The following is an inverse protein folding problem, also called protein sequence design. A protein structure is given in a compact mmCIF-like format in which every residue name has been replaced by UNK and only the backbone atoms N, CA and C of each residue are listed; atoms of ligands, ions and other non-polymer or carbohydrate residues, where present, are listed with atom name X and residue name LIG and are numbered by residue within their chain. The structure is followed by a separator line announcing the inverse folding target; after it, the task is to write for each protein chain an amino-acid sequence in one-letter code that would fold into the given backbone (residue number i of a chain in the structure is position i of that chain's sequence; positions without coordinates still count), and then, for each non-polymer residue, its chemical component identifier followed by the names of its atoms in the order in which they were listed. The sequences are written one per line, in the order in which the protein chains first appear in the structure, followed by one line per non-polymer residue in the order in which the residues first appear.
data_IF_360266006497
#
_entry.id   IF_360266006497
#
_cell.length_a   1.000
_cell.length_b   1.000
_cell.length_c   1.000
_cell.angle_alpha   90.00
_cell.angle_beta   90.00
_cell.angle_gamma   90.00
#
_symmetry.space_group_name_H-M   'P 1'
#
loop_
_entity.id
_entity.type
_entity.pdbx_description
1 polymer ?
#
# COMPACT_ATOMS: atom_id res chain seq x y z
N UNK A 1 -6.86 -21.27 -22.35
CA UNK A 1 -7.50 -19.89 -21.05
C UNK A 1 -5.90 -19.66 -20.42
N UNK A 2 -4.97 -18.25 -20.77
CA UNK A 2 -4.30 -17.96 -20.25
C UNK A 2 -4.12 -18.07 -18.55
N UNK A 3 -2.65 -18.54 -17.89
CA UNK A 3 -3.24 -18.78 -16.69
C UNK A 3 -2.09 -17.91 -16.16
N UNK A 4 -2.98 -16.67 -15.50
CA UNK A 4 -2.65 -15.74 -14.82
C UNK A 4 -1.91 -16.19 -13.41
N UNK A 5 -0.60 -14.95 -13.13
CA UNK A 5 0.13 -15.69 -11.73
C UNK A 5 -0.01 -14.21 -10.96
N UNK A 6 -0.29 -14.29 -9.53
CA UNK A 6 0.29 -13.22 -8.83
C UNK A 6 1.97 -13.40 -8.98
N UNK A 7 2.42 -11.27 -8.65
CA UNK A 7 3.81 -11.08 -8.91
C UNK A 7 3.61 -10.62 -7.01
N UNK A 8 4.45 -11.82 -6.76
CA UNK A 8 5.48 -11.33 -5.15
C UNK A 8 6.45 -10.56 -5.24
N UNK A 9 6.20 -9.47 -6.38
CA UNK A 9 7.94 -8.22 -6.05
C UNK A 9 7.52 -7.80 -4.86
N UNK A 10 8.89 -7.36 -4.37
CA UNK A 10 9.06 -6.44 -3.65
C UNK A 10 8.98 -5.02 -4.14
N UNK A 11 8.20 -4.20 -4.07
CA UNK A 11 7.43 -3.06 -4.41
C UNK A 11 7.39 -2.11 -2.88
N UNK A 12 8.31 -1.47 -2.86
CA UNK A 12 8.58 -0.30 -1.65
C UNK A 12 7.64 1.12 -1.86
N UNK A 13 6.89 1.27 -1.16
CA UNK A 13 5.76 2.46 -1.34
C UNK A 13 6.20 3.52 -0.03
N UNK A 14 6.77 4.32 -0.44
CA UNK A 14 7.05 4.85 0.87
C UNK A 14 5.58 6.01 1.67
N UNK A 15 6.31 6.54 2.72
CA UNK A 15 5.00 7.10 3.88
C UNK A 15 4.99 8.62 3.04
N UNK A 16 5.86 9.05 2.50
CA UNK A 16 5.73 10.40 1.79
C UNK A 16 6.01 9.67 0.54
N UNK A 17 5.12 10.66 -0.80
CA UNK A 17 5.53 10.43 -1.96
C UNK A 17 5.35 11.95 -2.50
N UNK A 18 6.61 12.63 -3.34
CA UNK A 18 6.95 13.56 -4.27
C UNK A 18 6.51 13.18 -5.54
N UNK A 19 5.82 13.74 -5.97
CA UNK A 19 4.89 13.68 -7.51
C UNK A 19 5.06 15.06 -8.42
N UNK A 20 6.11 14.76 -9.01
CA UNK A 20 6.37 15.99 -10.10
C UNK A 20 5.25 15.47 -11.36
N UNK A 21 4.34 17.04 -11.84
CA UNK A 21 3.82 17.03 -12.75
C UNK A 21 4.28 16.78 -14.25
N UNK A 22 3.94 15.88 -15.23
CA UNK A 22 4.34 16.26 -16.47
C UNK A 22 4.47 17.50 -17.04
N UNK A 23 3.83 18.28 -16.81
CA UNK A 23 4.02 19.79 -17.35
C UNK A 23 4.48 20.54 -16.54
N UNK A 24 5.57 21.79 -16.72
CA UNK A 24 5.79 22.46 -15.74
C UNK A 24 4.92 23.97 -15.56
N UNK A 25 4.08 24.07 -15.82
CA UNK A 25 2.91 25.09 -15.73
C UNK A 25 0.97 24.21 -15.36
N UNK A 26 1.25 23.38 -14.95
CA UNK A 26 -0.19 22.37 -13.60
C UNK A 26 -0.13 23.05 -12.96
N UNK A 27 -1.04 23.54 -12.14
CA UNK A 27 -1.58 23.91 -10.71
C UNK A 27 -1.04 22.60 -9.87
N UNK A 28 -0.33 22.76 -8.83
CA UNK A 28 0.29 21.54 -7.77
C UNK A 28 1.57 21.10 -8.30
N UNK A 29 2.39 21.54 -8.86
CA UNK A 29 3.89 20.83 -9.70
C UNK A 29 4.51 20.24 -8.69
N UNK A 30 4.53 20.62 -7.85
CA UNK A 30 4.95 19.55 -6.07
C UNK A 30 3.96 19.51 -5.29
N UNK A 31 3.29 18.29 -5.84
CA UNK A 31 2.14 17.36 -4.62
C UNK A 31 3.07 17.07 -3.92
N UNK A 32 2.96 16.84 -3.20
CA UNK A 32 3.06 15.92 -1.66
C UNK A 32 2.18 14.95 -1.23
N UNK A 33 2.26 13.75 -1.01
CA UNK A 33 1.10 13.07 -0.60
C UNK A 33 1.65 12.49 0.60
N UNK A 34 0.87 11.98 1.43
CA UNK A 34 0.79 11.31 2.63
C UNK A 34 0.01 9.69 2.48
N UNK A 35 0.88 8.57 2.15
CA UNK A 35 0.31 7.41 2.30
C UNK A 35 -0.97 7.38 3.61
N UNK A 36 -2.07 7.09 3.21
CA UNK A 36 -3.49 6.75 4.08
C UNK A 36 -3.77 5.64 4.97
N UNK A 37 -3.70 4.83 3.37
CA UNK A 37 -4.28 3.54 3.77
C UNK A 37 -3.56 2.62 2.67
N UNK A 38 -3.34 1.10 2.81
CA UNK A 38 -2.91 0.41 2.11
C UNK A 38 -3.77 -1.04 2.13
N UNK A 39 -4.25 -1.74 0.75
CA UNK A 39 -4.98 -2.71 0.26
C UNK A 39 -3.97 -3.63 0.31
N UNK A 40 -4.30 -4.96 1.23
CA UNK A 40 -3.25 -5.80 0.99
C UNK A 40 -3.92 -6.90 0.78
N UNK A 41 -3.57 -7.70 -0.65
CA UNK A 41 -4.00 -9.37 -0.91
C UNK A 41 -3.01 -10.31 -0.02
N UNK A 42 -3.69 -11.39 0.34
CA UNK A 42 -3.34 -12.25 1.10
C UNK A 42 -3.19 -13.58 0.20
N UNK A 43 -2.44 -14.46 -0.06
CA UNK A 43 -2.73 -15.71 -0.62
C UNK A 43 -2.16 -15.34 -2.29
N UNK A 44 -1.73 -16.69 -2.53
CA UNK A 44 -0.40 -16.85 -3.92
C UNK A 44 -1.05 -16.41 -5.26
N UNK A 45 -2.53 -16.70 -5.33
CA UNK A 45 -3.82 -16.67 -6.62
C UNK A 45 -3.55 -15.44 -6.97
N UNK A 46 -4.28 -14.68 -7.75
CA UNK A 46 -4.98 -14.20 -8.64
C UNK A 46 -6.31 -14.06 -8.22
N UNK A 47 -7.04 -15.20 -8.20
CA UNK A 47 -8.39 -15.64 -8.16
C UNK A 47 -8.91 -15.95 -6.77
N UNK A 48 -7.75 -16.32 -5.76
CA UNK A 48 -8.04 -16.68 -4.38
C UNK A 48 -7.66 -15.90 -3.53
N UNK A 49 -7.90 -15.89 -1.93
CA UNK A 49 -7.10 -14.80 -0.95
C UNK A 49 -8.34 -14.07 -0.53
N UNK A 50 -7.58 -13.33 0.33
CA UNK A 50 -8.28 -12.38 1.25
C UNK A 50 -7.64 -11.26 1.28
N UNK A 51 -8.44 -10.01 1.95
CA UNK A 51 -8.24 -8.59 1.24
C UNK A 51 -8.10 -8.23 2.83
N UNK A 52 -6.94 -7.40 3.25
CA UNK A 52 -6.96 -6.60 4.65
C UNK A 52 -6.40 -5.32 4.23
N UNK A 53 -7.10 -4.40 5.25
CA UNK A 53 -6.63 -3.04 4.73
C UNK A 53 -5.41 -2.48 6.31
N UNK A 54 -4.80 -1.57 6.01
CA UNK A 54 -4.10 -0.93 7.19
C UNK A 54 -4.18 0.37 6.53
N UNK A 55 -4.82 0.94 7.56
CA UNK A 55 -5.32 2.61 7.57
C UNK A 55 -4.96 3.25 8.53
N UNK A 56 -4.15 4.34 8.04
CA UNK A 56 -3.53 5.35 8.80
C UNK A 56 -4.42 6.29 9.50
N UNK A 57 -4.59 6.35 10.81
CA UNK A 57 -5.83 7.56 11.53
C UNK A 57 -4.64 8.02 12.83
N UNK A 58 -4.63 9.47 12.35
CA UNK A 58 -4.24 10.80 12.97
C UNK A 58 -2.61 10.35 13.03
N UNK A 59 -2.01 9.69 13.80
CA UNK A 59 -0.27 9.44 14.02
C UNK A 59 -0.32 7.83 14.22
N UNK A 60 -1.51 6.82 14.37
CA UNK A 60 -1.22 5.39 14.37
C UNK A 60 -1.98 4.75 13.45
N UNK A 61 -1.33 3.65 12.91
CA UNK A 61 -1.78 2.89 11.99
C UNK A 61 -2.65 1.37 12.84
N UNK A 62 -3.91 1.14 11.74
CA UNK A 62 -4.59 0.26 12.15
C UNK A 62 -4.35 -1.07 11.27
N UNK A 63 -4.76 -2.17 11.50
CA UNK A 63 -4.92 -3.33 10.83
C UNK A 63 -6.52 -3.80 10.75
N UNK A 64 -6.80 -3.63 9.77
CA UNK A 64 -8.52 -4.46 9.74
C UNK A 64 -8.49 -5.77 8.73
N UNK A 65 -8.95 -6.62 9.48
CA UNK A 65 -9.20 -7.94 8.75
C UNK A 65 -10.37 -8.03 9.51
N UNK A 66 -11.66 -7.90 8.05
CA UNK A 66 -12.84 -7.78 8.73
C UNK A 66 -13.54 -7.41 10.11
N UNK A 67 -13.77 -8.26 11.10
CA UNK A 67 -14.34 -7.57 12.31
C UNK A 67 -13.09 -7.55 13.00
N UNK A 68 -12.14 -7.91 12.91
CA UNK A 68 -10.72 -7.30 13.86
C UNK A 68 -10.29 -6.50 13.40
N UNK A 69 -9.56 -5.18 14.96
CA UNK A 69 -8.58 -3.95 14.76
C UNK A 69 -8.05 -4.36 15.60
N UNK A 70 -6.43 -4.02 14.55
CA UNK A 70 -5.47 -3.80 16.04
C UNK A 70 -5.00 -2.53 15.37
N UNK A 71 -3.64 -1.86 16.63
CA UNK A 71 -3.08 -1.24 15.98
C UNK A 71 -1.58 -1.73 16.12
N UNK A 72 -1.16 -0.94 14.99
CA UNK A 72 0.31 -1.94 14.40
C UNK A 72 0.99 -0.63 14.78
N UNK A 73 2.36 -1.29 14.52
CA UNK A 73 3.61 -0.11 14.52
C UNK A 73 3.56 0.53 13.01
N UNK A 74 4.43 1.57 12.39
CA UNK A 74 4.92 1.95 11.48
C UNK A 74 5.09 0.68 10.69
N UNK A 75 6.25 -0.10 11.13
CA UNK A 75 7.10 -0.97 10.55
C UNK A 75 6.63 -2.20 10.55
N UNK A 76 5.39 -2.24 10.57
CA UNK A 76 4.47 -3.51 10.51
C UNK A 76 3.85 -3.67 8.80
N UNK A 77 3.72 -2.07 8.05
CA UNK A 77 3.60 -1.52 6.69
C UNK A 77 4.29 -2.06 5.85
N UNK A 78 6.05 -2.07 6.66
CA UNK A 78 6.91 -2.50 5.46
C UNK A 78 6.89 -3.55 5.45
N UNK A 79 6.47 -4.87 6.03
CA UNK A 79 6.33 -6.48 6.06
C UNK A 79 5.42 -6.28 4.38
N UNK A 80 4.85 -5.80 4.05
CA UNK A 80 3.81 -6.05 2.84
C UNK A 80 4.77 -5.30 1.67
N UNK A 81 5.76 -5.11 1.89
CA UNK A 81 6.30 -4.72 0.87
C UNK A 81 6.42 -5.90 -0.56
N UNK A 82 6.32 -7.24 -0.15
CA UNK A 82 6.82 -7.95 -0.63
C UNK A 82 8.43 -8.70 -0.58
N UNK A 83 8.50 -9.40 -1.37
CA UNK A 83 9.84 -10.69 -1.32
C UNK A 83 11.23 -9.87 -2.33
N UNK A 84 12.04 -9.81 -2.30
CA UNK A 84 12.92 -10.12 -3.39
C UNK A 84 13.58 -11.52 -3.71
N UNK A 85 12.64 -11.96 -3.00
CA UNK A 85 13.12 -13.93 -2.87
C UNK A 85 12.05 -14.14 -4.12
N UNK A 86 11.79 -14.79 -5.47
CA UNK A 86 10.85 -15.31 -6.20
C UNK A 86 9.83 -16.95 -5.21
N UNK A 87 10.74 -17.29 -4.13
CA UNK A 87 9.95 -18.30 -3.34
C UNK A 87 9.55 -17.83 -1.69
N UNK A 88 9.44 -16.98 -1.72
CA UNK A 88 8.82 -16.49 -0.24
C UNK A 88 7.26 -17.06 0.35
N UNK A 89 7.66 -17.13 1.66
CA UNK A 89 6.43 -17.99 1.87
C UNK A 89 5.64 -16.72 2.15
N UNK A 90 5.77 -15.50 2.72
CA UNK A 90 4.83 -14.75 2.73
C UNK A 90 4.17 -14.29 1.27
N UNK A 91 3.28 -14.26 1.47
CA UNK A 91 2.30 -13.77 0.16
C UNK A 91 1.32 -12.92 0.40
N UNK A 92 1.61 -12.35 1.36
CA UNK A 92 0.43 -10.94 1.86
C UNK A 92 1.37 -8.93 1.18
N UNK A 93 0.96 -8.60 0.15
CA UNK A 93 1.19 -7.76 -0.72
C UNK A 93 0.60 -6.53 -0.62
N UNK A 94 0.88 -5.59 -0.49
CA UNK A 94 -0.32 -4.00 -1.06
C UNK A 94 -0.40 -4.08 -2.31
N UNK A 95 -1.49 -3.85 -2.52
CA UNK A 95 -2.05 -4.38 -3.88
C UNK A 95 -2.65 -2.64 -4.23
N UNK A 96 -3.39 -2.16 -3.40
CA UNK A 96 -3.99 -1.17 -3.81
C UNK A 96 -3.43 0.50 -2.73
N UNK A 97 -2.87 1.23 -2.69
CA UNK A 97 -1.84 2.29 -2.30
C UNK A 97 -2.77 3.51 -2.27
N UNK A 98 -3.40 3.72 -0.96
CA UNK A 98 -4.02 5.27 -0.86
C UNK A 98 -3.14 6.32 -0.18
N UNK A 99 -3.12 7.36 -1.37
CA UNK A 99 -2.10 8.62 -1.12
C UNK A 99 -3.20 9.78 -0.81
N UNK A 100 -3.16 10.65 0.43
CA UNK A 100 -3.57 11.69 0.49
C UNK A 100 -3.07 12.97 -0.27
N UNK A 101 -3.36 14.15 -0.27
CA UNK A 101 -2.66 15.19 -0.91
C UNK A 101 -2.29 16.49 0.72
N UNK A 102 -1.36 16.49 0.46
CA UNK A 102 -1.28 17.38 1.50
C UNK A 102 -0.90 18.81 1.78
N UNK A 103 -1.50 19.22 -0.02
CA UNK A 103 -2.07 20.39 -0.35
C UNK A 103 -3.25 20.66 -0.25
N UNK A 104 -4.04 19.89 0.08
CA UNK A 104 -5.53 20.26 0.51
C UNK A 104 -5.75 20.19 1.39
N UNK A 105 -5.42 21.88 2.10
CA UNK A 105 -5.99 22.42 3.58
C UNK A 105 -7.72 22.96 3.07
N UNK A 106 -8.68 22.15 3.77
CA UNK A 106 -9.47 22.70 4.15
C UNK A 106 -9.71 24.55 3.93
#
# INVERSE_FOLDING_TARGET
LGRYKKLSYRVVFPMELKLWNTTDNAPGSDAEYSLSAVVVHVGSGPNHGHYVSLVKSHNHWLFFDDENVEMIDESVVQTFFGSTQEYSNNTDHGYILLYESLNHKF
#
